data_IF_946167088433
#
_entry.id   IF_946167088433
#
_cell.length_a   1.000
_cell.length_b   1.000
_cell.length_c   1.000
_cell.angle_alpha   90.00
_cell.angle_beta   90.00
_cell.angle_gamma   90.00
#
_symmetry.space_group_name_H-M   'P 1'
#
loop_
_entity.id
_entity.type
_entity.pdbx_description
1 polymer ?
#
# COMPACT_ATOMS: atom_id res chain seq x y z
N UNK A 1 -3.21 -20.75 -4.92
CA UNK A 1 -2.63 -19.60 -5.85
C UNK A 1 -1.58 -19.15 -6.32
N UNK A 2 -0.74 -19.14 -7.72
CA UNK A 2 0.16 -19.38 -7.94
C UNK A 2 0.74 -18.17 -8.22
N UNK A 3 1.25 -17.39 -7.73
CA UNK A 3 1.88 -15.82 -7.74
C UNK A 3 2.89 -16.07 -9.35
N UNK A 4 2.19 -15.34 -9.85
CA UNK A 4 3.66 -15.19 -11.45
C UNK A 4 4.43 -13.83 -11.32
N UNK A 5 5.33 -13.52 -11.15
CA UNK A 5 6.10 -12.49 -11.85
C UNK A 5 6.99 -12.45 -12.86
N UNK A 6 6.75 -11.10 -12.85
CA UNK A 6 7.13 -10.29 -14.33
C UNK A 6 8.23 -9.45 -14.22
N UNK A 7 9.51 -10.32 -14.23
CA UNK A 7 10.67 -9.77 -14.33
C UNK A 7 11.53 -9.14 -15.89
N UNK A 8 11.72 -7.65 -16.55
CA UNK A 8 12.07 -7.65 -17.30
C UNK A 8 10.98 -7.87 -18.43
N UNK A 9 9.76 -8.43 -18.24
CA UNK A 9 8.91 -8.89 -19.37
C UNK A 9 8.21 -7.46 -19.76
N UNK A 10 8.15 -7.14 -21.55
CA UNK A 10 7.61 -6.29 -22.22
C UNK A 10 6.10 -6.90 -22.35
N UNK A 11 5.77 -8.00 -21.95
CA UNK A 11 4.34 -8.37 -21.98
C UNK A 11 3.81 -8.46 -20.65
N UNK A 12 4.61 -7.71 -19.70
CA UNK A 12 3.55 -7.47 -18.34
C UNK A 12 2.34 -6.79 -18.07
N UNK A 13 1.50 -6.97 -17.74
CA UNK A 13 0.68 -6.06 -17.06
C UNK A 13 1.24 -4.58 -16.81
N UNK A 14 0.12 -3.21 -17.63
CA UNK A 14 0.88 -1.75 -17.59
C UNK A 14 0.29 -1.80 -16.08
N UNK A 15 1.24 -1.58 -15.29
CA UNK A 15 1.55 -0.90 -13.75
C UNK A 15 0.24 0.38 -13.92
N UNK A 16 0.11 1.04 -13.00
CA UNK A 16 -0.50 2.04 -12.86
C UNK A 16 0.72 3.43 -13.20
N UNK A 17 0.55 4.30 -13.72
CA UNK A 17 1.16 5.30 -14.95
C UNK A 17 1.35 6.49 -14.23
N UNK A 18 1.33 6.28 -12.61
CA UNK A 18 1.35 7.36 -11.35
C UNK A 18 3.16 7.32 -10.95
N UNK A 19 3.87 8.44 -11.62
CA UNK A 19 5.42 8.77 -10.96
C UNK A 19 5.37 9.79 -10.06
N UNK A 20 5.88 9.05 -8.80
CA UNK A 20 5.71 9.26 -7.17
C UNK A 20 7.84 10.00 -7.46
N UNK A 21 7.69 11.03 -6.23
CA UNK A 21 8.97 11.41 -6.01
C UNK A 21 8.94 11.04 -4.10
N UNK A 22 10.23 10.20 -3.36
CA UNK A 22 10.04 10.09 -2.53
C UNK A 22 10.77 11.20 -1.59
N UNK A 23 9.71 12.15 -0.78
CA UNK A 23 10.29 12.50 -0.27
C UNK A 23 10.94 12.53 1.27
N UNK A 24 10.77 11.56 1.93
CA UNK A 24 10.77 11.29 3.30
C UNK A 24 10.25 9.28 3.40
N UNK A 25 11.49 8.71 3.76
CA UNK A 25 10.89 7.41 4.89
C UNK A 25 10.41 7.76 6.16
N UNK A 26 9.09 7.39 6.11
CA UNK A 26 8.13 7.87 7.26
C UNK A 26 8.55 6.36 7.73
N UNK A 27 9.39 6.31 8.58
CA UNK A 27 10.50 5.05 8.89
C UNK A 27 9.27 4.37 10.16
N UNK A 28 8.47 3.70 9.69
CA UNK A 28 7.40 2.83 10.35
C UNK A 28 7.23 1.52 9.98
N UNK A 29 7.53 0.83 10.67
CA UNK A 29 7.81 -0.65 10.57
C UNK A 29 6.40 -1.25 11.39
N UNK A 30 5.18 -1.75 10.44
CA UNK A 30 3.72 -1.90 10.77
C UNK A 30 4.73 -3.36 11.08
N UNK A 31 4.78 -3.95 12.05
CA UNK A 31 4.84 -5.65 12.48
C UNK A 31 3.60 -5.76 13.51
N UNK A 32 2.74 -6.32 13.37
CA UNK A 32 1.70 -6.26 14.51
C UNK A 32 1.56 -8.09 15.07
N UNK A 33 2.09 -9.11 15.60
CA UNK A 33 2.47 -9.63 15.72
C UNK A 33 1.03 -10.24 16.01
N UNK A 34 0.21 -9.66 16.11
CA UNK A 34 -1.40 -10.63 16.34
C UNK A 34 -2.24 -10.67 14.82
N UNK A 35 -1.56 -9.49 13.83
CA UNK A 35 -1.65 -9.83 12.03
C UNK A 35 -1.19 -10.80 11.40
N UNK A 36 -2.55 -12.07 11.50
CA UNK A 36 -1.82 -13.11 10.61
C UNK A 36 -2.90 -13.44 9.37
N UNK A 37 -2.59 -13.88 8.32
CA UNK A 37 -2.71 -14.10 7.37
C UNK A 37 -2.56 -15.48 7.21
N UNK A 38 -3.80 -16.19 7.27
CA UNK A 38 -4.28 -17.45 7.06
C UNK A 38 -4.89 -17.23 5.36
N UNK A 39 -4.21 -18.17 4.70
CA UNK A 39 -4.86 -18.65 3.55
C UNK A 39 -5.49 -20.08 3.35
N UNK A 40 -6.27 -20.74 2.30
CA UNK A 40 -6.62 -21.49 2.20
C UNK A 40 -6.24 -22.98 2.13
N UNK A 41 -4.97 -22.62 2.12
CA UNK A 41 -3.57 -24.08 2.04
C UNK A 41 -3.18 -24.37 2.55
N UNK A 42 -3.81 -23.23 4.13
CA UNK A 42 -2.96 -23.62 5.38
C UNK A 42 -1.69 -22.49 5.82
N UNK A 43 -1.59 -22.02 5.04
CA UNK A 43 -0.06 -21.08 4.53
C UNK A 43 -0.88 -20.00 5.33
N UNK A 44 0.23 -19.73 6.67
CA UNK A 44 0.32 -18.50 7.42
C UNK A 44 1.35 -17.73 7.83
N UNK A 45 0.78 -16.49 7.16
CA UNK A 45 2.06 -15.21 7.03
C UNK A 45 2.00 -14.10 8.16
N UNK A 46 2.72 -13.90 8.52
CA UNK A 46 2.74 -12.19 9.16
C UNK A 46 3.44 -11.32 8.37
N UNK A 47 2.39 -10.32 8.16
CA UNK A 47 3.07 -9.36 7.15
C UNK A 47 3.96 -8.13 8.09
N UNK A 48 5.63 -7.61 7.42
CA UNK A 48 6.09 -6.39 7.62
C UNK A 48 5.68 -5.14 6.70
N UNK A 49 5.35 -3.97 7.10
CA UNK A 49 5.32 -3.44 6.13
C UNK A 49 6.09 -2.24 6.15
N UNK A 50 6.58 -1.64 5.48
CA UNK A 50 7.43 -0.25 5.74
C UNK A 50 6.75 0.57 4.71
N UNK A 51 6.15 1.90 4.95
CA UNK A 51 5.82 2.69 4.26
C UNK A 51 6.50 4.25 3.88
N UNK A 52 6.17 4.70 2.96
CA UNK A 52 6.97 5.78 2.70
C UNK A 52 5.98 7.17 1.74
N UNK A 53 6.06 8.27 2.58
CA UNK A 53 5.71 9.57 2.11
C UNK A 53 6.24 9.88 0.52
N UNK A 54 5.54 10.10 -0.64
CA UNK A 54 5.91 10.54 -1.47
C UNK A 54 4.93 11.56 -2.10
N UNK A 55 5.13 12.25 -3.14
CA UNK A 55 4.73 13.28 -3.74
C UNK A 55 4.38 12.76 -5.41
N UNK A 56 3.38 12.70 -5.90
CA UNK A 56 3.38 12.49 -7.04
C UNK A 56 3.98 13.62 -7.89
N UNK A 57 4.75 13.60 -9.51
CA UNK A 57 5.71 14.67 -9.63
C UNK A 57 5.66 14.10 -11.39
N UNK A 58 4.52 13.12 -11.91
CA UNK A 58 4.25 13.07 -13.07
C UNK A 58 3.33 11.95 -12.70
N UNK A 59 2.48 11.34 -14.32
CA UNK A 59 2.37 10.72 -14.68
C UNK A 59 0.34 10.79 -14.15
N UNK A 60 -0.58 10.06 -14.63
CA UNK A 60 -1.63 10.19 -14.58
C UNK A 60 -2.32 9.33 -13.78
N UNK A 61 -3.01 9.23 -12.94
CA UNK A 61 -4.09 8.22 -12.16
C UNK A 61 -4.88 7.66 -13.03
N UNK A 62 -4.68 5.80 -13.08
CA UNK A 62 -4.74 5.12 -14.05
C UNK A 62 -5.04 3.77 -13.64
N UNK A 63 -6.57 2.84 -13.67
CA UNK A 63 -6.27 1.90 -13.11
C UNK A 63 -5.19 0.41 -14.23
N UNK A 64 -5.09 -0.63 -13.22
CA UNK A 64 -4.35 -1.90 -13.69
C UNK A 64 -5.04 -3.17 -13.64
N UNK A 65 -4.73 -4.55 -13.92
CA UNK A 65 -5.25 -5.74 -13.91
C UNK A 65 -4.91 -5.82 -12.19
N UNK A 66 -4.40 -5.08 -11.59
CA UNK A 66 -4.98 -5.24 -10.03
C UNK A 66 -5.14 -4.29 -9.34
N UNK A 67 -5.50 -3.16 -9.88
CA UNK A 67 -6.40 -1.94 -9.18
C UNK A 67 -7.34 -1.19 -9.89
N UNK A 68 -8.58 -2.41 -9.23
CA UNK A 68 -9.76 -1.91 -9.87
C UNK A 68 -10.68 -0.23 -9.89
N UNK A 69 -9.69 0.35 -8.90
CA UNK A 69 -9.99 1.63 -8.49
C UNK A 69 -9.05 2.52 -8.21
N UNK A 70 -8.84 3.69 -8.77
CA UNK A 70 -7.73 4.74 -8.31
C UNK A 70 -8.20 5.64 -8.46
N UNK A 71 -7.89 6.58 -6.97
CA UNK A 71 -8.65 8.07 -7.00
C UNK A 71 -7.45 8.72 -5.84
N UNK A 72 -7.60 10.14 -5.63
CA UNK A 72 -7.20 11.10 -4.89
C UNK A 72 -8.30 11.35 -3.50
N UNK A 73 -8.18 10.92 -2.50
CA UNK A 73 -9.37 11.13 -1.52
C UNK A 73 -8.87 11.97 -0.25
N UNK A 74 -9.63 12.96 0.17
CA UNK A 74 -9.59 14.17 1.14
C UNK A 74 -9.61 12.81 2.11
N UNK A 75 -8.67 13.57 3.37
CA UNK A 75 -8.77 12.82 4.84
C UNK A 75 -10.10 12.54 5.39
N UNK A 76 -10.45 13.54 5.15
CA UNK A 76 -12.27 13.77 5.54
C UNK A 76 -12.78 12.33 4.92
N UNK A 77 -12.38 12.24 3.55
CA UNK A 77 -14.01 11.37 2.97
C UNK A 77 -13.09 9.97 3.06
N UNK A 78 -12.02 9.43 4.01
CA UNK A 78 -11.63 7.92 4.25
C UNK A 78 -12.47 7.10 4.75
N UNK A 79 -12.97 8.35 6.12
CA UNK A 79 -14.24 7.13 6.80
C UNK A 79 -15.25 6.85 6.53
N UNK A 80 -15.26 7.24 4.88
CA UNK A 80 -16.65 6.21 3.93
C UNK A 80 -15.74 5.21 3.57
N UNK A 81 -14.72 4.73 3.58
CA UNK A 81 -14.39 3.65 2.54
C UNK A 81 -13.85 2.67 3.45
N UNK A 82 -13.81 1.00 3.49
CA UNK A 82 -13.94 0.19 3.46
C UNK A 82 -12.70 -0.16 3.48
N UNK A 83 -11.94 -0.06 4.92
CA UNK A 83 -10.48 0.04 5.10
C UNK A 83 -10.00 -0.95 6.38
N UNK A 84 -9.19 -1.73 6.11
CA UNK A 84 -8.66 -2.68 7.11
C UNK A 84 -8.04 -2.23 8.49
N UNK A 85 -8.75 -2.09 9.29
CA UNK A 85 -7.76 -1.57 10.50
C UNK A 85 -6.56 -1.54 10.61
N UNK A 86 -5.61 -2.26 10.05
CA UNK A 86 -3.82 -2.52 10.01
C UNK A 86 -3.67 -1.72 9.23
N UNK A 87 -4.25 -1.18 8.14
CA UNK A 87 -4.19 0.06 6.80
C UNK A 87 -4.78 1.32 7.65
N UNK A 88 -5.59 1.00 7.77
CA UNK A 88 -6.31 2.83 9.01
C UNK A 88 -5.21 3.23 9.87
N UNK A 89 -4.58 2.38 11.04
CA UNK A 89 -3.46 2.90 11.57
C UNK A 89 -2.05 3.10 10.53
N UNK A 90 -1.91 3.05 9.92
CA UNK A 90 -0.79 3.55 8.63
C UNK A 90 -0.93 4.99 8.14
N UNK A 91 -2.44 5.08 8.10
CA UNK A 91 -2.34 6.36 7.14
C UNK A 91 -2.68 7.14 8.29
N UNK A 92 -3.90 6.72 9.38
CA UNK A 92 -3.60 8.14 10.72
C UNK A 92 -2.38 8.25 11.13
N UNK A 93 -1.65 7.20 10.88
CA UNK A 93 0.33 7.84 11.24
C UNK A 93 0.98 8.64 10.44
N UNK A 94 0.50 8.31 8.99
CA UNK A 94 0.98 9.29 7.73
C UNK A 94 0.45 10.60 7.97
N UNK A 95 -0.70 10.57 8.82
CA UNK A 95 -1.44 12.34 9.11
C UNK A 95 -0.80 13.17 9.75
N UNK A 96 -0.13 12.11 11.24
CA UNK A 96 0.35 12.48 12.18
C UNK A 96 1.53 13.52 11.84
N UNK A 97 2.37 12.67 11.02
CA UNK A 97 3.61 12.95 10.50
C UNK A 97 4.64 12.65 11.44
N UNK A 98 4.37 12.10 12.68
CA UNK A 98 5.28 11.30 13.46
C UNK A 98 6.03 9.96 13.12
N UNK A 99 7.37 9.72 13.16
CA UNK A 99 8.02 8.24 13.19
C UNK A 99 7.51 7.38 14.29
N UNK A 100 6.63 6.20 13.56
CA UNK A 100 5.75 5.34 14.61
C UNK A 100 6.97 4.20 14.46
N UNK A 101 7.06 3.61 15.75
CA UNK A 101 7.58 2.34 15.69
C UNK A 101 7.01 0.72 16.58
N UNK A 102 6.64 0.14 16.34
CA UNK A 102 6.12 -1.35 17.15
C UNK A 102 7.00 -2.43 16.88
#
# INVERSE_FOLDING_TARGET
MSRTDFYQDPNAPKANSLEIALSALVRVSFSNPEHMIAYDDGEVRQEFSICFTAKPVGGKLQTSSESKEVGWIDPEGLANLNIHPSIWLRIERALEGEPYYT
#
